data_IF_547152228049
#
_entry.id   IF_547152228049
#
_cell.length_a   1.000
_cell.length_b   1.000
_cell.length_c   1.000
_cell.angle_alpha   90.00
_cell.angle_beta   90.00
_cell.angle_gamma   90.00
#
_symmetry.space_group_name_H-M   'P 1'
#
loop_
_entity.id
_entity.type
_entity.pdbx_description
1 polymer ?
#
# COMPACT_ATOMS: atom_id res chain seq x y z
N UNK A 1 12.91 -15.34 -10.38
CA UNK A 1 11.41 -15.54 -10.30
C UNK A 1 10.96 -16.87 -9.98
N UNK A 2 11.15 -18.32 -10.35
CA UNK A 2 10.61 -19.15 -10.82
C UNK A 2 11.01 -20.05 -9.82
N UNK A 3 12.08 -20.02 -9.07
CA UNK A 3 12.73 -21.28 -8.29
C UNK A 3 11.74 -21.40 -6.73
N UNK A 4 10.58 -20.20 -6.04
CA UNK A 4 9.98 -20.67 -4.84
C UNK A 4 9.08 -21.78 -5.14
N UNK A 5 8.62 -21.95 -6.31
CA UNK A 5 6.70 -22.55 -6.79
C UNK A 5 6.79 -23.95 -7.20
N UNK A 6 8.38 -24.49 -7.69
CA UNK A 6 8.46 -25.55 -8.49
C UNK A 6 8.40 -26.44 -7.31
N UNK A 7 8.67 -26.30 -5.59
CA UNK A 7 8.33 -26.96 -4.57
C UNK A 7 7.09 -27.68 -4.02
N UNK A 8 6.05 -26.88 -4.79
CA UNK A 8 4.69 -27.34 -4.43
C UNK A 8 4.44 -28.48 -5.19
N UNK A 9 4.93 -29.02 -6.18
CA UNK A 9 4.84 -30.30 -7.02
C UNK A 9 4.23 -31.14 -6.69
N UNK A 10 4.53 -31.52 -4.95
CA UNK A 10 4.02 -33.02 -5.20
C UNK A 10 2.53 -33.22 -4.55
N UNK A 11 1.99 -32.08 -3.95
CA UNK A 11 1.03 -31.94 -3.33
C UNK A 11 -0.79 -31.08 -3.75
N UNK A 12 0.03 -30.56 -4.56
CA UNK A 12 -1.24 -29.69 -5.30
C UNK A 12 -1.44 -29.65 -7.02
N UNK A 13 -2.70 -29.63 -7.29
CA UNK A 13 -2.65 -29.61 -8.38
C UNK A 13 -2.72 -28.10 -9.31
N UNK A 14 -2.15 -28.23 -10.93
CA UNK A 14 -1.41 -26.96 -11.39
C UNK A 14 -2.64 -25.94 -11.34
N UNK A 15 -3.85 -26.19 -10.97
CA UNK A 15 -4.64 -25.11 -10.69
C UNK A 15 -4.77 -24.05 -9.54
N UNK A 16 -4.45 -24.93 -8.46
CA UNK A 16 -4.40 -24.68 -6.95
C UNK A 16 -3.28 -23.79 -7.30
N UNK A 17 -1.86 -24.38 -7.96
CA UNK A 17 -0.74 -23.78 -8.04
C UNK A 17 -0.70 -21.96 -8.69
N UNK A 18 -1.64 -22.19 -9.55
CA UNK A 18 -1.92 -21.02 -10.36
C UNK A 18 -3.12 -19.71 -9.47
N UNK A 19 -3.90 -20.47 -8.88
CA UNK A 19 -4.51 -19.47 -7.55
C UNK A 19 -3.52 -19.05 -6.42
N UNK A 20 -2.44 -19.69 -6.09
CA UNK A 20 -1.46 -19.04 -4.64
C UNK A 20 -0.68 -18.56 -5.47
N UNK A 21 -0.24 -18.62 -6.64
CA UNK A 21 0.71 -17.55 -7.21
C UNK A 21 0.01 -16.55 -7.69
N UNK A 22 -1.20 -16.15 -8.29
CA UNK A 22 -2.36 -15.29 -8.28
C UNK A 22 -1.97 -14.08 -6.73
N UNK A 23 -2.25 -15.46 -5.54
CA UNK A 23 -1.93 -14.61 -4.54
C UNK A 23 -1.14 -14.05 -3.58
N UNK A 24 -0.14 -14.76 -3.92
CA UNK A 24 1.26 -13.92 -3.99
C UNK A 24 1.52 -12.88 -4.51
N UNK A 25 0.93 -12.88 -5.83
CA UNK A 25 1.59 -11.36 -6.54
C UNK A 25 0.74 -10.41 -6.32
N UNK A 26 -0.81 -10.55 -6.09
CA UNK A 26 -1.60 -9.59 -5.41
C UNK A 26 -0.79 -9.23 -3.66
N UNK A 27 -0.53 -10.21 -3.08
CA UNK A 27 0.25 -9.50 -1.77
C UNK A 27 1.39 -8.79 -1.84
N UNK A 28 2.39 -9.19 -2.49
CA UNK A 28 3.65 -7.85 -3.65
C UNK A 28 2.79 -6.97 -4.13
N UNK A 29 1.91 -6.43 -4.36
CA UNK A 29 1.18 -5.34 -5.64
C UNK A 29 0.75 -4.50 -4.31
N UNK A 30 0.25 -5.12 -3.29
CA UNK A 30 -0.48 -4.70 -2.23
C UNK A 30 0.49 -3.95 -1.46
N UNK A 31 1.38 -4.40 -1.15
CA UNK A 31 3.04 -4.19 -0.13
C UNK A 31 3.39 -3.21 -0.34
N UNK A 32 3.89 -3.21 -2.18
CA UNK A 32 4.22 -2.27 -2.84
C UNK A 32 3.35 -1.12 -2.48
N UNK A 33 1.99 -1.18 -3.28
CA UNK A 33 1.49 0.10 -2.75
C UNK A 33 1.19 0.65 -1.96
N UNK A 34 1.12 -0.04 -0.65
CA UNK A 34 1.32 0.32 1.15
C UNK A 34 2.31 1.07 1.43
N UNK A 35 3.80 0.87 1.07
CA UNK A 35 4.96 1.19 0.61
C UNK A 35 5.11 2.69 0.15
N UNK A 36 4.67 2.77 -0.93
CA UNK A 36 4.57 3.96 -1.96
C UNK A 36 3.29 5.05 -1.03
N UNK A 37 2.70 4.83 -0.70
CA UNK A 37 1.44 5.24 -0.04
C UNK A 37 2.22 5.96 1.09
N UNK A 38 2.80 5.11 1.81
CA UNK A 38 3.12 5.36 3.35
C UNK A 38 4.72 6.63 2.86
N UNK A 39 5.17 6.16 2.06
CA UNK A 39 6.74 7.07 1.74
C UNK A 39 5.82 8.31 1.22
N UNK A 40 5.18 8.14 0.55
CA UNK A 40 4.29 9.63 -0.22
C UNK A 40 4.01 10.36 1.26
N UNK A 41 3.03 9.80 1.99
CA UNK A 41 2.72 10.26 3.07
C UNK A 41 3.87 11.19 4.06
N UNK A 42 4.48 10.83 4.76
CA UNK A 42 5.56 10.86 5.08
C UNK A 42 6.40 11.99 4.54
N UNK A 43 6.64 12.03 3.21
CA UNK A 43 7.18 13.21 2.38
C UNK A 43 6.59 14.41 2.13
N UNK A 44 5.07 13.85 2.09
CA UNK A 44 3.88 15.27 1.96
C UNK A 44 3.70 15.98 3.47
N UNK A 45 4.35 15.45 4.55
CA UNK A 45 3.86 16.33 5.46
C UNK A 45 5.65 16.87 6.09
N UNK A 46 6.29 15.97 5.39
CA UNK A 46 7.74 16.71 5.97
C UNK A 46 7.60 17.45 4.94
N UNK A 47 7.52 18.16 3.84
CA UNK A 47 7.22 18.87 2.89
C UNK A 47 6.70 20.23 3.64
N UNK A 48 5.31 19.71 3.28
CA UNK A 48 3.95 20.61 4.39
C UNK A 48 4.84 21.30 5.83
N UNK A 49 5.57 20.73 6.69
CA UNK A 49 6.62 20.97 7.69
C UNK A 49 7.60 22.29 7.26
N UNK A 50 8.44 21.82 6.11
CA UNK A 50 9.99 22.80 6.16
C UNK A 50 8.52 24.54 5.24
N UNK A 51 7.32 23.77 4.31
CA UNK A 51 7.32 24.92 3.95
C UNK A 51 6.76 26.21 4.58
N UNK A 52 5.95 25.36 6.00
CA UNK A 52 5.55 26.00 6.86
C UNK A 52 6.18 26.86 7.69
N UNK A 53 7.29 26.35 7.78
CA UNK A 53 8.95 26.93 8.80
C UNK A 53 9.26 27.67 8.07
N UNK A 54 9.53 27.84 6.32
CA UNK A 54 9.74 28.83 5.78
C UNK A 54 8.60 29.96 5.97
N UNK A 55 7.71 29.48 5.79
CA UNK A 55 6.32 30.69 6.07
C UNK A 55 6.43 31.50 7.23
N UNK A 56 6.79 30.97 8.39
CA UNK A 56 7.28 31.68 9.62
C UNK A 56 8.30 32.32 9.79
N UNK A 57 9.10 32.69 9.15
CA UNK A 57 10.50 33.10 8.97
C UNK A 57 10.31 34.20 7.70
N UNK A 58 9.90 33.66 6.61
CA UNK A 58 9.50 34.87 5.63
C UNK A 58 8.37 35.87 5.19
N UNK A 59 7.84 35.72 6.28
CA UNK A 59 6.32 35.81 6.18
C UNK A 59 5.97 36.59 7.58
N UNK A 60 5.28 35.65 8.16
CA UNK A 60 4.84 35.42 9.64
C UNK A 60 6.04 36.70 10.69
N UNK A 61 6.55 35.83 10.76
CA UNK A 61 7.67 36.88 11.83
C UNK A 61 8.07 38.58 11.43
N UNK A 62 8.04 39.05 10.28
CA UNK A 62 8.53 40.15 9.47
C UNK A 62 7.32 41.63 9.57
N UNK A 63 6.10 40.35 9.17
CA UNK A 63 4.86 41.09 8.78
C UNK A 63 3.49 40.80 9.85
N UNK A 64 4.05 40.13 10.73
CA UNK A 64 2.99 39.77 12.00
C UNK A 64 2.09 40.80 12.18
N UNK A 65 2.40 42.05 12.14
CA UNK A 65 1.51 43.58 12.52
C UNK A 65 0.18 43.50 11.85
N UNK A 66 0.30 43.29 10.35
CA UNK A 66 -1.15 43.21 9.86
C UNK A 66 -1.13 41.88 8.51
N UNK A 67 -2.66 41.20 8.44
CA UNK A 67 -3.05 40.00 8.06
C UNK A 67 -2.61 40.36 6.59
N UNK A 68 -3.26 41.77 6.14
CA UNK A 68 -2.90 42.27 4.85
C UNK A 68 -1.57 42.35 4.24
N UNK A 69 -0.56 42.58 5.09
CA UNK A 69 0.57 42.65 4.88
C UNK A 69 1.45 41.17 3.98
N UNK A 70 1.04 40.43 5.23
CA UNK A 70 1.26 38.74 5.09
C UNK A 70 1.31 38.62 3.90
N UNK A 71 -0.39 38.54 3.46
CA UNK A 71 -1.62 38.49 2.51
C UNK A 71 -0.50 38.88 0.86
N UNK A 72 -0.27 40.54 1.03
CA UNK A 72 0.52 40.74 -0.03
C UNK A 72 1.90 40.23 -0.51
N UNK A 73 2.45 39.95 0.46
CA UNK A 73 4.08 39.47 0.82
C UNK A 73 3.55 38.22 -0.32
N UNK A 74 3.00 37.15 0.04
CA UNK A 74 2.56 36.30 -0.02
C UNK A 74 2.65 36.11 -1.49
N UNK A 75 1.78 36.84 -1.48
CA UNK A 75 1.23 36.85 -3.30
C UNK A 75 2.23 37.42 -4.07
N UNK A 76 2.73 38.44 -3.76
CA UNK A 76 3.68 38.88 -4.37
C UNK A 76 5.25 38.37 -4.87
N UNK A 77 5.04 37.35 -4.53
CA UNK A 77 6.38 36.01 -4.67
C UNK A 77 5.56 34.61 -5.39
N UNK A 78 5.80 34.80 -6.51
CA UNK A 78 5.37 33.97 -7.04
C UNK A 78 5.67 32.02 -6.68
N UNK A 79 6.63 32.09 -6.13
CA UNK A 79 7.41 30.69 -5.40
C UNK A 79 6.94 30.46 -4.23
N UNK A 80 5.54 30.77 -3.44
CA UNK A 80 4.94 30.67 -2.33
C UNK A 80 3.59 30.15 -3.12
N UNK A 81 3.46 30.70 -4.27
CA UNK A 81 2.00 30.20 -4.96
C UNK A 81 2.50 28.67 -5.39
N UNK A 82 3.50 28.74 -6.36
CA UNK A 82 3.98 27.10 -6.57
C UNK A 82 3.89 26.50 -5.57
N UNK A 83 4.84 26.56 -4.63
CA UNK A 83 4.79 25.87 -3.67
C UNK A 83 3.89 24.90 -2.96
N UNK A 84 2.37 26.31 -2.18
CA UNK A 84 1.16 26.04 -2.69
C UNK A 84 0.87 24.77 -3.33
N UNK A 85 0.58 25.17 -4.68
CA UNK A 85 0.05 23.66 -5.88
C UNK A 85 0.91 22.68 -5.67
N UNK A 86 2.33 22.74 -5.84
CA UNK A 86 3.44 21.65 -5.40
C UNK A 86 2.50 20.88 -4.33
N UNK A 87 2.60 21.63 -2.86
CA UNK A 87 2.06 20.83 -1.39
C UNK A 87 0.28 20.26 -2.07
N UNK A 88 -0.43 21.20 -2.31
CA UNK A 88 -1.73 20.55 -2.53
C UNK A 88 -2.01 19.26 -3.48
N UNK A 89 -0.68 19.03 -4.52
CA UNK A 89 -0.92 18.07 -5.68
C UNK A 89 -0.21 17.04 -5.02
N UNK A 90 0.72 17.03 -3.84
CA UNK A 90 1.13 16.36 -3.28
C UNK A 90 0.20 15.07 -2.49
N UNK A 91 -0.52 16.49 -1.81
CA UNK A 91 -1.69 15.60 -0.86
C UNK A 91 -2.89 15.02 -1.64
N UNK A 92 -2.86 15.55 -2.99
CA UNK A 92 -3.97 14.95 -3.64
C UNK A 92 -3.35 13.57 -4.35
N UNK A 93 -2.21 13.59 -4.86
CA UNK A 93 -1.56 11.95 -4.82
C UNK A 93 -1.38 11.24 -3.75
N UNK A 94 -1.27 11.32 -2.58
CA UNK A 94 -1.47 10.74 -1.75
C UNK A 94 -3.13 10.09 -1.42
N UNK A 95 -4.02 10.75 -1.56
CA UNK A 95 -5.33 10.48 -1.37
C UNK A 95 -5.17 9.50 -2.73
N UNK A 96 -4.96 9.30 -3.90
CA UNK A 96 -5.17 8.37 -5.19
C UNK A 96 -4.68 7.27 -4.73
N UNK A 97 -3.23 7.43 -4.51
CA UNK A 97 -2.48 6.62 -3.92
C UNK A 97 -3.02 5.54 -2.69
N UNK A 98 -3.85 6.52 -1.58
CA UNK A 98 -4.58 5.60 -0.56
C UNK A 98 -5.45 4.75 -1.80
N UNK A 99 -6.95 5.37 -2.33
CA UNK A 99 -7.36 4.47 -3.13
C UNK A 99 -6.76 2.70 -3.87
N UNK A 100 -5.48 3.60 -4.33
CA UNK A 100 -4.87 2.36 -5.38
C UNK A 100 -4.39 1.57 -4.10
N UNK A 101 -4.26 1.52 -2.63
CA UNK A 101 -3.83 0.91 -2.04
C UNK A 101 -4.99 -0.03 -1.73
N UNK A 102 -6.29 0.61 -0.82
CA UNK A 102 -7.46 -0.19 -0.60
C UNK A 102 -8.01 -0.74 -1.89
N UNK A 103 -8.06 -0.77 -2.86
CA UNK A 103 -8.72 -1.41 -4.29
C UNK A 103 -7.71 -2.59 -4.38
N UNK A 104 -6.10 -2.45 -3.77
CA UNK A 104 -5.27 -3.74 -4.12
C UNK A 104 -5.18 -4.47 -2.57
N UNK A 105 -5.83 -4.23 -1.55
CA UNK A 105 -5.85 -5.03 -0.64
C UNK A 105 -6.55 -6.02 -0.59
N UNK A 106 -8.00 -5.00 -0.99
CA UNK A 106 -9.66 -5.54 -1.24
C UNK A 106 -9.08 -6.74 -2.29
N UNK A 107 -8.97 -6.35 -3.35
CA UNK A 107 -8.27 -8.00 -4.57
C UNK A 107 -7.08 -8.84 -3.54
N UNK A 108 -7.14 -8.72 -3.19
CA UNK A 108 -5.96 -9.67 -2.04
C UNK A 108 -6.90 -10.46 -1.30
N UNK A 109 -7.74 -9.75 -0.63
CA UNK A 109 -8.40 -10.46 0.32
C UNK A 109 -9.59 -10.83 0.18
N UNK A 110 -10.25 -10.40 -0.95
CA UNK A 110 -10.95 -11.46 -1.83
C UNK A 110 -10.17 -13.01 -2.10
N UNK A 111 -9.41 -12.53 -2.93
CA UNK A 111 -8.80 -13.85 -3.62
C UNK A 111 -8.33 -15.25 -2.23
N UNK A 112 -8.07 -14.76 -1.09
CA UNK A 112 -7.23 -15.27 0.16
C UNK A 112 -8.52 -15.35 0.91
N UNK A 113 -9.86 -15.32 0.93
CA UNK A 113 -11.09 -15.61 1.31
C UNK A 113 -10.95 -17.17 0.03
N UNK A 114 -11.18 -16.74 -0.93
CA UNK A 114 -11.86 -17.42 -1.78
C UNK A 114 -11.05 -19.02 -1.73
N UNK A 115 -9.87 -18.69 -1.67
CA UNK A 115 -9.05 -19.33 -1.26
C UNK A 115 -9.25 -20.62 -0.23
N UNK A 116 -9.60 -20.03 0.96
CA UNK A 116 -9.84 -20.60 2.34
C UNK A 116 -11.00 -20.65 2.12
N UNK A 117 -12.55 -20.39 1.61
CA UNK A 117 -13.63 -21.28 1.20
C UNK A 117 -13.42 -22.23 0.63
N UNK A 118 -12.84 -22.01 -0.91
CA UNK A 118 -12.79 -23.67 -1.68
C UNK A 118 -11.85 -24.28 -0.86
N UNK A 119 -11.32 -24.37 0.03
CA UNK A 119 -10.13 -24.91 0.85
C UNK A 119 -10.27 -26.29 0.45
N UNK A 120 -11.39 -26.79 0.70
CA UNK A 120 -11.98 -28.17 0.62
C UNK A 120 -11.99 -28.89 -0.44
N UNK A 121 -12.17 -27.80 -1.72
CA UNK A 121 -12.44 -28.32 -3.22
C UNK A 121 -11.04 -28.53 -4.07
N UNK A 122 -10.15 -27.59 -3.41
CA UNK A 122 -8.63 -27.16 -4.12
C UNK A 122 -7.79 -28.50 -3.50
N UNK A 123 -8.00 -29.12 -2.05
CA UNK A 123 -7.43 -30.37 -2.02
C UNK A 123 -8.30 -31.42 -1.62
N UNK A 124 -7.67 -32.71 -2.12
CA UNK A 124 -8.80 -33.70 -2.11
C UNK A 124 -7.88 -35.13 -1.53
N UNK A 125 -8.89 -35.44 -1.18
CA UNK A 125 -8.33 -36.99 -0.49
C UNK A 125 -6.82 -36.75 0.05
N UNK A 126 -5.39 -37.18 -0.28
CA UNK A 126 -4.66 -37.42 0.69
C UNK A 126 -3.74 -35.72 0.31
N UNK A 127 -4.14 -35.19 -0.30
CA UNK A 127 -3.70 -33.50 -0.23
C UNK A 127 -4.44 -32.81 0.54
N UNK A 128 -5.40 -33.37 1.06
CA UNK A 128 -6.36 -32.28 2.33
C UNK A 128 -5.30 -32.50 3.49
N UNK A 129 -4.68 -33.92 3.58
CA UNK A 129 -3.78 -34.56 5.06
C UNK A 129 -2.57 -33.35 4.69
N UNK A 130 -1.82 -33.03 3.64
CA UNK A 130 -1.00 -32.01 3.47
C UNK A 130 -0.87 -30.49 3.23
N UNK A 131 -2.12 -30.07 3.21
CA UNK A 131 -2.35 -28.93 3.00
C UNK A 131 -2.01 -27.83 3.71
N UNK A 132 -2.10 -28.36 5.67
CA UNK A 132 -1.01 -27.73 6.15
C UNK A 132 0.84 -27.03 5.84
N UNK A 133 1.14 -27.66 5.31
CA UNK A 133 2.27 -27.87 4.73
C UNK A 133 2.52 -26.42 3.54
N UNK A 134 1.23 -26.87 2.82
CA UNK A 134 1.37 -25.02 1.71
C UNK A 134 0.52 -23.80 2.76
N UNK A 135 0.06 -24.30 3.89
CA UNK A 135 -0.35 -23.09 4.44
C UNK A 135 0.74 -22.70 5.15
N UNK A 136 1.63 -22.98 5.79
CA UNK A 136 3.29 -22.53 6.78
C UNK A 136 4.13 -22.07 5.70
N UNK A 137 4.18 -22.95 4.51
CA UNK A 137 4.85 -22.11 3.66
C UNK A 137 4.35 -20.65 3.12
N UNK A 138 2.82 -20.81 3.25
CA UNK A 138 3.22 -19.20 2.41
C UNK A 138 2.78 -18.55 3.91
N UNK A 139 2.80 -19.06 4.91
CA UNK A 139 2.62 -18.08 5.98
C UNK A 139 4.07 -17.55 5.78
N UNK A 140 5.48 -18.32 6.42
CA UNK A 140 7.18 -18.48 6.63
C UNK A 140 7.28 -17.46 5.38
N UNK A 141 7.02 -17.88 4.12
CA UNK A 141 7.87 -16.83 2.75
C UNK A 141 7.17 -15.81 2.65
N UNK A 142 6.02 -16.09 2.72
CA UNK A 142 5.06 -14.87 2.08
C UNK A 142 4.29 -14.23 2.88
N UNK A 143 4.19 -14.07 4.50
CA UNK A 143 3.76 -13.80 5.15
C UNK A 143 2.01 -13.37 4.99
N UNK A 144 1.40 -14.88 4.49
CA UNK A 144 0.30 -14.77 4.00
C UNK A 144 -0.36 -15.92 5.13
N UNK A 145 -1.13 -15.75 5.60
CA UNK A 145 -1.88 -16.40 6.60
C UNK A 145 -3.09 -17.22 5.68
N UNK A 146 -3.35 -18.42 5.73
CA UNK A 146 -4.25 -19.22 5.07
C UNK A 146 -5.10 -20.18 6.00
N UNK A 147 -4.85 -20.10 7.42
CA UNK A 147 -5.32 -21.05 8.49
C UNK A 147 -7.01 -19.90 8.92
N UNK A 148 -7.35 -18.84 8.50
CA UNK A 148 -8.58 -18.43 9.27
C UNK A 148 -8.46 -17.62 8.14
N UNK A 149 -10.30 -17.20 7.65
CA UNK A 149 -10.70 -16.49 7.52
C UNK A 149 -10.72 -15.66 7.78
N UNK A 150 -10.17 -14.36 7.50
CA UNK A 150 -10.84 -13.13 8.64
C UNK A 150 -12.27 -12.93 9.06
N UNK A 151 -12.53 -12.67 10.54
CA UNK A 151 -14.11 -12.40 10.36
C UNK A 151 -14.39 -10.65 10.04
#
# INVERSE_FOLDING_TARGET
MHNSIREFEDWTDQATKQMLNNLVERKRKFDRAKKMHVYTLWLAVFTAFCFLYYLTQAVLEPYSYSFGAMFSVYVSHSVHLYLTVFIGGLFGGVKVLHQLKEKKEKEYQDLRKEIIDRSKDLWKEEAWKMRHRVFDKMKSQFDINLYHGSK
#
